data_IF_723519179215
#
_entry.id   IF_723519179215
#
_cell.length_a   1.000
_cell.length_b   1.000
_cell.length_c   1.000
_cell.angle_alpha   90.00
_cell.angle_beta   90.00
_cell.angle_gamma   90.00
#
_symmetry.space_group_name_H-M   'P 1'
#
loop_
_entity.id
_entity.type
_entity.pdbx_description
1 polymer ?
#
# COMPACT_ATOMS: atom_id res chain seq x y z
N UNK A 1 7.09 8.58 -6.14
CA UNK A 1 7.90 7.22 -6.32
C UNK A 1 6.57 6.36 -5.80
N UNK A 2 6.29 5.38 -5.78
CA UNK A 2 5.81 4.26 -6.16
C UNK A 2 6.06 4.17 -3.96
N UNK A 3 4.82 4.02 -2.96
CA UNK A 3 5.46 4.06 -2.12
C UNK A 3 4.94 2.45 -1.38
N UNK A 4 3.97 2.10 -2.61
CA UNK A 4 3.41 0.36 -2.06
C UNK A 4 4.56 -0.40 -3.29
N UNK A 5 4.99 -0.04 -3.73
CA UNK A 5 6.57 -0.89 -3.65
C UNK A 5 7.99 -0.88 -3.01
N UNK A 6 7.73 0.77 -2.78
CA UNK A 6 9.06 0.58 -1.60
C UNK A 6 8.88 -0.30 -0.46
N UNK A 7 7.35 -0.04 0.17
CA UNK A 7 6.97 -0.63 1.12
C UNK A 7 7.05 -2.08 1.16
N UNK A 8 6.84 -2.79 0.54
CA UNK A 8 6.69 -4.01 0.20
C UNK A 8 8.43 -4.74 -0.23
N UNK A 9 9.07 -3.98 -0.96
CA UNK A 9 10.84 -4.25 -0.97
C UNK A 9 11.05 -4.31 0.55
N UNK A 10 11.20 -3.18 1.45
CA UNK A 10 11.28 -2.77 2.94
C UNK A 10 11.25 -4.55 3.43
N UNK A 11 9.73 -4.96 3.44
CA UNK A 11 9.05 -5.78 3.94
C UNK A 11 10.24 -7.22 3.82
N UNK A 12 10.96 -7.30 2.45
CA UNK A 12 11.41 -8.41 2.26
C UNK A 12 10.34 -9.33 1.04
N UNK A 13 8.99 -8.37 0.49
CA UNK A 13 8.17 -9.43 0.29
C UNK A 13 8.70 -9.37 -1.36
N UNK A 14 7.98 -10.50 -1.94
CA UNK A 14 7.57 -10.39 -3.49
C UNK A 14 6.54 -9.80 -3.89
N UNK A 15 5.86 -9.64 -5.45
CA UNK A 15 4.75 -9.07 -5.63
C UNK A 15 3.78 -10.62 -5.31
N UNK A 16 3.96 -11.69 -5.31
CA UNK A 16 2.89 -13.12 -4.92
C UNK A 16 2.68 -12.79 -3.83
N UNK A 17 3.86 -12.65 -2.58
CA UNK A 17 3.61 -13.10 -1.30
C UNK A 17 2.82 -11.98 -0.54
N UNK A 18 2.68 -10.50 -1.10
CA UNK A 18 1.85 -9.60 -0.70
C UNK A 18 0.86 -10.03 -1.10
N UNK A 19 0.77 -9.82 -2.31
CA UNK A 19 -0.57 -10.66 -3.44
C UNK A 19 -1.61 -11.84 -2.20
N UNK A 20 -0.87 -12.50 -1.99
CA UNK A 20 -1.39 -13.66 -1.34
C UNK A 20 -1.82 -13.15 0.14
N UNK A 21 -0.63 -12.35 0.93
CA UNK A 21 -1.25 -11.95 1.99
C UNK A 21 -2.60 -11.02 2.28
N UNK A 22 -2.36 -10.33 0.85
CA UNK A 22 -4.16 -9.59 1.00
C UNK A 22 -5.16 -10.43 0.23
N UNK A 23 -5.07 -11.21 -0.16
CA UNK A 23 -6.04 -12.09 -0.57
C UNK A 23 -6.54 -11.45 -2.16
N UNK A 24 -5.78 -11.24 -2.63
CA UNK A 24 -5.27 -10.64 -4.43
C UNK A 24 -4.73 -11.57 -5.45
N UNK A 25 -5.22 -11.51 -6.32
CA UNK A 25 -4.68 -12.14 -7.59
C UNK A 25 -3.26 -11.19 -7.80
N UNK A 26 -2.06 -12.25 -8.34
CA UNK A 26 -1.16 -11.67 -8.68
C UNK A 26 -0.84 -10.84 -10.23
N UNK A 27 -2.01 -10.57 -10.89
CA UNK A 27 -2.34 -10.17 -11.80
C UNK A 27 -2.72 -8.48 -11.47
N UNK A 28 -3.53 -8.81 -10.52
CA UNK A 28 -4.69 -7.47 -10.01
C UNK A 28 -3.60 -6.72 -9.55
N UNK A 29 -2.81 -7.12 -8.44
CA UNK A 29 -1.93 -7.08 -7.89
C UNK A 29 -0.54 -5.75 -8.24
N UNK A 30 0.17 -6.76 -9.64
CA UNK A 30 0.74 -6.18 -10.35
C UNK A 30 0.31 -4.79 -11.06
N UNK A 31 -0.96 -4.85 -11.67
CA UNK A 31 -1.32 -3.41 -12.07
C UNK A 31 -2.00 -2.65 -11.17
N UNK A 32 -2.34 -2.44 -9.86
CA UNK A 32 -2.35 -1.71 -8.94
C UNK A 32 -1.36 -1.02 -8.16
N UNK A 33 -0.09 -2.08 -7.92
CA UNK A 33 1.56 -1.82 -7.65
C UNK A 33 1.88 -0.70 -9.47
N UNK A 34 1.62 -0.72 -10.62
CA UNK A 34 1.86 0.03 -11.09
C UNK A 34 1.41 1.36 -11.10
N UNK A 35 -0.21 1.30 -10.57
CA UNK A 35 -1.04 2.30 -10.56
C UNK A 35 -1.44 2.83 -9.60
N UNK A 36 -1.42 3.30 -7.72
CA UNK A 36 -1.49 2.99 -6.71
C UNK A 36 -3.13 3.89 -6.57
N UNK A 37 -3.31 4.53 -7.51
CA UNK A 37 -4.63 5.13 -7.04
C UNK A 37 -5.70 4.32 -7.11
N UNK A 38 -5.45 2.81 -7.68
CA UNK A 38 -6.27 1.37 -8.28
C UNK A 38 -6.46 1.24 -6.65
N UNK A 39 -5.63 1.43 -5.51
CA UNK A 39 -6.01 0.71 -4.36
C UNK A 39 -7.08 1.67 -3.67
N UNK A 40 -7.69 0.54 -2.84
CA UNK A 40 -9.22 1.32 -1.93
C UNK A 40 -8.25 1.46 -0.87
N UNK A 41 -8.82 2.36 0.02
CA UNK A 41 -8.18 2.49 1.41
C UNK A 41 -8.27 1.00 2.29
N UNK A 42 -9.15 0.03 2.02
CA UNK A 42 -8.97 -1.23 2.81
C UNK A 42 -8.17 -1.55 2.08
N UNK A 43 -7.75 -2.15 1.39
CA UNK A 43 -6.69 -2.83 1.06
C UNK A 43 -5.20 -1.98 0.73
N UNK A 44 -5.11 -0.30 0.95
CA UNK A 44 -3.94 -0.51 1.68
C UNK A 44 -3.89 -0.22 2.91
N UNK A 45 -4.58 -0.28 4.34
CA UNK A 45 -5.05 -1.08 5.17
C UNK A 45 -4.12 -2.07 5.37
N UNK A 46 -4.81 -3.31 4.47
CA UNK A 46 -4.27 -4.63 4.39
C UNK A 46 -3.03 -4.51 4.37
N UNK A 47 -2.27 -3.96 2.95
CA UNK A 47 -1.13 -3.50 2.73
C UNK A 47 0.17 -3.15 4.04
N UNK A 48 -0.79 -2.23 4.55
CA UNK A 48 0.05 -1.70 6.32
C UNK A 48 0.36 -2.63 6.57
N UNK A 49 -1.13 -3.41 7.04
CA UNK A 49 -0.77 -4.58 8.41
C UNK A 49 -0.12 -5.89 7.73
N UNK A 50 0.43 -6.16 6.24
CA UNK A 50 1.15 -6.97 6.09
C UNK A 50 2.57 -6.84 5.99
N UNK A 51 2.98 -5.36 5.80
CA UNK A 51 4.35 -5.17 5.43
C UNK A 51 5.12 -4.81 6.99
N UNK A 52 4.88 -4.66 8.11
CA UNK A 52 4.98 -4.58 9.41
C UNK A 52 5.45 -3.36 9.40
N UNK A 53 6.39 -2.45 10.62
CA UNK A 53 6.38 -0.73 10.61
C UNK A 53 7.39 -0.48 10.03
N UNK A 54 8.64 -1.13 9.49
CA UNK A 54 9.34 -0.82 8.34
C UNK A 54 8.68 0.14 6.90
N UNK A 55 7.73 -1.10 6.53
CA UNK A 55 7.31 -0.86 5.20
C UNK A 55 5.81 -0.04 5.70
N UNK A 56 5.41 0.34 6.91
CA UNK A 56 4.03 0.89 6.88
C UNK A 56 4.72 2.59 7.01
N UNK A 57 5.78 2.84 7.43
CA UNK A 57 6.15 4.12 7.13
C UNK A 57 6.07 4.95 6.16
N UNK A 58 6.63 4.23 4.99
CA UNK A 58 6.64 4.10 3.21
C UNK A 58 5.63 4.32 2.99
N UNK A 59 4.60 3.61 3.01
CA UNK A 59 2.74 3.36 3.04
C UNK A 59 2.52 5.22 3.61
N UNK A 60 2.34 4.86 4.76
CA UNK A 60 2.26 6.57 5.46
C UNK A 60 2.50 7.99 4.68
N UNK A 61 3.50 7.90 4.15
CA UNK A 61 4.23 8.90 3.26
C UNK A 61 3.04 9.06 1.80
N UNK A 62 3.25 8.02 1.07
CA UNK A 62 2.39 8.00 0.16
C UNK A 62 0.87 8.04 0.40
N UNK A 63 0.44 7.68 1.52
CA UNK A 63 -0.98 7.88 1.83
C UNK A 63 -0.80 9.28 2.19
N UNK A 64 -0.37 9.71 2.99
CA UNK A 64 -0.34 11.15 3.18
C UNK A 64 -0.61 12.54 2.42
N UNK A 65 0.33 12.16 1.40
CA UNK A 65 0.02 13.25 0.03
C UNK A 65 -1.54 12.62 -0.57
N UNK A 66 -1.64 11.41 -0.26
CA UNK A 66 -3.50 11.34 -1.05
C UNK A 66 -4.52 11.50 0.46
N UNK A 67 -3.92 11.86 1.62
CA UNK A 67 -4.86 11.74 3.10
C UNK A 67 -4.84 13.50 3.31
N UNK A 68 -3.56 14.26 3.31
CA UNK A 68 -4.10 16.00 3.19
C UNK A 68 -5.29 16.34 2.98
N UNK A 69 -5.85 15.45 1.50
CA UNK A 69 -6.95 15.84 1.50
C UNK A 69 -8.46 15.31 2.48
N UNK A 70 -8.05 14.59 3.58
CA UNK A 70 -9.02 13.73 4.45
C UNK A 70 -8.64 14.37 5.39
N UNK A 71 -8.13 14.68 6.25
CA UNK A 71 -7.73 15.18 7.41
C UNK A 71 -8.53 16.82 7.54
N UNK A 72 -8.67 17.36 6.66
CA UNK A 72 -9.94 19.07 6.34
C UNK A 72 -10.99 18.41 6.51
N UNK A 73 -12.16 17.30 6.68
CA UNK A 73 -13.03 17.12 7.13
C UNK A 73 -13.47 16.48 8.80
N UNK A 74 -12.48 16.65 9.17
CA UNK A 74 -12.77 16.25 10.49
C UNK A 74 -12.52 17.55 11.87
N UNK A 75 -12.48 18.82 11.87
CA UNK A 75 -13.49 19.66 12.43
C UNK A 75 -13.21 21.19 12.25
#
# INVERSE_FOLDING_TARGET
>A
MNGVRVARLRAGMNQQTLADAIGMSITTYSRKERDPSLFSLGELQAIAESVGEDGQDELKRELADRFIFLDSDCK
#
